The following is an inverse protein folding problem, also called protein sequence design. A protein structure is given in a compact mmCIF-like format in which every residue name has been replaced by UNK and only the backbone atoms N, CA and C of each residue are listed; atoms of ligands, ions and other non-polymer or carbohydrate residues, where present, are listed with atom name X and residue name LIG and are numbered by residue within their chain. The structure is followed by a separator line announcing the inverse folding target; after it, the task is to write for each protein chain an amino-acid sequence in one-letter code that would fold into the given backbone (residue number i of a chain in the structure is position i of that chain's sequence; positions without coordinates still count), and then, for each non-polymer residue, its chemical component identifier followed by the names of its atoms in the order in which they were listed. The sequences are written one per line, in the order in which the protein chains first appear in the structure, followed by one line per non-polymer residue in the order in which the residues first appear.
data_IF_835193941644
#
_entry.id   IF_835193941644
#
_cell.length_a   1.000
_cell.length_b   1.000
_cell.length_c   1.000
_cell.angle_alpha   90.00
_cell.angle_beta   90.00
_cell.angle_gamma   90.00
#
_symmetry.space_group_name_H-M   'P 1'
#
loop_
_entity.id
_entity.type
_entity.pdbx_description
1 polymer ?
#
# COMPACT_ATOMS: atom_id res chain seq x y z
N UNK A 1 25.13 23.51 -1.65
CA UNK A 1 26.13 22.68 -2.66
C UNK A 1 24.62 22.97 -3.86
N UNK A 2 25.15 23.79 -4.80
CA UNK A 2 24.36 23.47 -6.20
C UNK A 2 25.02 22.44 -7.33
N UNK A 3 24.29 20.93 -6.91
CA UNK A 3 24.61 20.39 -7.83
C UNK A 3 24.12 20.54 -8.96
N UNK A 4 25.39 21.27 -10.10
CA UNK A 4 24.87 21.58 -11.45
C UNK A 4 25.14 19.70 -12.68
N UNK A 5 24.11 20.07 -13.28
CA UNK A 5 24.30 18.35 -13.78
C UNK A 5 25.53 19.13 -15.09
N UNK A 6 26.63 18.11 -15.06
CA UNK A 6 27.53 18.89 -16.34
C UNK A 6 27.45 18.16 -17.69
N UNK A 7 26.32 17.43 -17.72
CA UNK A 7 26.02 17.27 -19.20
C UNK A 7 24.93 16.92 -19.66
N UNK A 8 24.33 17.48 -20.79
CA UNK A 8 22.93 17.36 -21.40
C UNK A 8 22.33 15.95 -20.88
N UNK A 9 23.00 14.88 -20.63
CA UNK A 9 22.43 13.66 -20.78
C UNK A 9 22.13 13.18 -19.29
N UNK A 10 22.70 13.60 -18.67
CA UNK A 10 22.91 13.57 -16.96
C UNK A 10 21.59 14.61 -16.21
N UNK A 11 21.04 15.63 -16.99
CA UNK A 11 19.91 16.67 -17.16
C UNK A 11 18.65 15.62 -17.33
N UNK A 12 19.02 15.05 -18.77
CA UNK A 12 17.56 13.99 -19.10
C UNK A 12 17.38 13.22 -18.55
N UNK A 13 18.32 12.33 -17.97
CA UNK A 13 18.48 11.28 -17.16
C UNK A 13 17.87 11.93 -15.80
N UNK A 14 18.45 13.10 -15.15
CA UNK A 14 17.82 13.25 -14.24
C UNK A 14 16.22 13.57 -13.69
N UNK A 15 15.77 14.13 -14.95
CA UNK A 15 14.17 14.69 -15.74
C UNK A 15 13.53 13.25 -15.34
N UNK A 16 14.24 12.04 -16.21
CA UNK A 16 13.33 10.98 -16.43
C UNK A 16 13.22 10.54 -15.28
N UNK A 17 14.10 10.05 -14.16
CA UNK A 17 14.02 9.77 -12.91
C UNK A 17 13.10 10.34 -11.95
N UNK A 18 13.35 11.60 -11.55
CA UNK A 18 12.88 12.91 -11.49
C UNK A 18 10.88 12.75 -11.90
N UNK A 19 10.59 12.55 -12.91
CA UNK A 19 9.56 12.11 -13.48
C UNK A 19 8.77 11.19 -13.28
N UNK A 20 9.53 9.59 -12.85
CA UNK A 20 9.43 8.57 -12.69
C UNK A 20 9.14 8.35 -11.23
N UNK A 21 9.81 8.93 -10.12
CA UNK A 21 9.57 9.06 -9.01
C UNK A 21 8.77 9.81 -8.40
N UNK A 22 8.47 11.16 -8.91
CA UNK A 22 7.28 12.61 -9.15
C UNK A 22 5.80 11.43 -9.39
N UNK A 23 5.82 10.87 -10.28
CA UNK A 23 4.99 10.08 -10.72
C UNK A 23 4.05 9.04 -9.51
N UNK A 24 5.17 8.42 -9.21
CA UNK A 24 4.76 7.42 -8.27
C UNK A 24 4.17 7.96 -6.67
N UNK A 25 5.04 8.95 -6.55
CA UNK A 25 4.68 9.57 -5.30
C UNK A 25 3.57 10.64 -5.46
N UNK A 26 3.32 11.10 -6.29
CA UNK A 26 2.59 12.34 -6.12
C UNK A 26 0.85 11.54 -6.05
N UNK A 27 0.93 10.52 -6.95
CA UNK A 27 -0.46 9.60 -6.37
C UNK A 27 -0.69 9.36 -4.84
N UNK A 28 0.37 9.05 -4.43
CA UNK A 28 -0.38 9.12 -2.60
C UNK A 28 -0.08 10.05 -2.24
N UNK A 29 0.81 11.33 -2.63
CA UNK A 29 0.31 12.89 -2.25
C UNK A 29 -1.04 13.19 -2.51
N UNK A 30 -1.79 13.25 -3.10
CA UNK A 30 -2.91 13.09 -4.09
C UNK A 30 -4.02 12.75 -2.77
N UNK A 31 -3.60 11.31 -2.65
CA UNK A 31 -4.10 10.45 -1.52
C UNK A 31 -4.48 10.80 -0.46
N UNK A 32 -3.09 11.03 0.34
CA UNK A 32 -3.16 11.73 1.55
C UNK A 32 -3.98 12.85 2.14
N UNK A 33 -3.50 13.82 0.69
CA UNK A 33 -4.16 15.22 0.82
C UNK A 33 -6.04 15.16 0.94
N UNK A 34 -6.63 14.28 -0.10
CA UNK A 34 -8.01 13.83 -0.06
C UNK A 34 -8.43 13.26 1.64
N UNK A 35 -7.75 12.34 1.84
CA UNK A 35 -7.75 11.87 3.07
C UNK A 35 -7.90 12.77 4.21
N UNK A 36 -7.06 13.49 4.55
CA UNK A 36 -6.56 15.01 5.15
C UNK A 36 -7.55 15.72 5.25
N UNK A 37 -7.79 16.16 4.05
CA UNK A 37 -9.07 17.17 3.93
C UNK A 37 -10.76 16.37 4.26
N UNK A 38 -10.98 15.16 4.10
CA UNK A 38 -11.80 14.66 4.61
C UNK A 38 -11.68 14.22 6.21
N UNK A 39 -11.09 14.29 7.01
CA UNK A 39 -11.14 14.21 7.96
C UNK A 39 -11.53 15.20 8.77
N UNK A 40 -11.03 16.47 8.28
CA UNK A 40 -10.74 18.17 8.37
C UNK A 40 -12.40 19.00 8.47
N UNK A 41 -12.64 18.80 7.27
CA UNK A 41 -13.98 18.53 7.04
C UNK A 41 -14.92 18.18 7.15
N UNK A 42 -14.94 17.24 8.13
CA UNK A 42 -15.82 15.78 8.69
C UNK A 42 -16.98 15.32 7.64
N UNK A 43 -16.52 15.51 6.18
CA UNK A 43 -17.32 15.47 4.81
C UNK A 43 -16.91 14.58 3.90
N UNK A 44 -17.19 13.88 2.75
CA UNK A 44 -17.10 12.86 1.68
C UNK A 44 -17.16 13.69 0.71
N UNK A 45 -17.81 14.78 0.70
CA UNK A 45 -18.44 15.25 -0.18
C UNK A 45 -17.25 16.47 -0.91
N UNK A 46 -16.63 16.40 -2.00
CA UNK A 46 -14.98 17.11 -2.40
C UNK A 46 -15.64 18.65 -3.00
N UNK A 47 -16.82 19.05 -2.92
CA UNK A 47 -17.00 20.42 -3.32
C UNK A 47 -17.02 21.03 -2.23
N UNK A 48 -17.18 20.96 -0.56
CA UNK A 48 -16.97 21.36 -0.09
C UNK A 48 -15.25 21.46 1.07
N UNK A 49 -14.67 20.93 -0.08
CA UNK A 49 -12.54 20.95 0.06
C UNK A 49 -12.11 21.77 -0.82
N UNK A 50 -12.74 22.59 -1.68
CA UNK A 50 -12.55 23.43 -2.24
C UNK A 50 -11.47 24.42 -1.44
N UNK A 51 -11.75 25.03 -0.82
CA UNK A 51 -10.90 26.00 0.36
C UNK A 51 -9.92 25.30 1.06
N UNK A 52 -9.54 24.34 1.21
CA UNK A 52 -8.67 23.80 2.09
C UNK A 52 -7.28 23.04 1.42
N UNK A 53 -7.37 23.81 0.48
CA UNK A 53 -6.08 23.18 -0.50
C UNK A 53 -4.69 22.94 0.37
N UNK A 54 -4.23 21.60 0.26
CA UNK A 54 -2.69 21.82 1.02
C UNK A 54 -1.61 22.85 0.84
N UNK A 55 -0.76 23.42 1.88
CA UNK A 55 -0.04 24.34 1.74
C UNK A 55 1.27 23.84 0.58
N UNK A 56 1.48 22.63 0.29
CA UNK A 56 2.26 22.35 -0.66
C UNK A 56 1.54 22.50 -2.55
N UNK A 57 0.23 22.55 -2.47
CA UNK A 57 -0.70 22.93 -3.49
C UNK A 57 -1.20 23.77 -4.03
N UNK A 58 -0.73 24.89 -5.17
CA UNK A 58 -1.50 26.07 -5.47
C UNK A 58 -3.11 25.68 -5.75
N UNK A 59 -4.02 26.77 -4.86
CA UNK A 59 -5.57 26.33 -4.72
C UNK A 59 -6.31 26.40 -5.94
N UNK A 60 -6.05 26.71 -7.27
CA UNK A 60 -6.61 26.57 -8.47
C UNK A 60 -6.62 25.23 -8.88
N UNK A 61 -5.29 24.72 -8.47
CA UNK A 61 -5.24 23.09 -8.79
C UNK A 61 -5.69 21.98 -7.67
N UNK A 62 -6.05 22.19 -6.79
CA UNK A 62 -7.01 21.45 -5.51
C UNK A 62 -8.63 21.60 -5.98
N UNK A 63 -8.82 23.04 -6.40
CA UNK A 63 -10.07 22.93 -6.70
C UNK A 63 -10.47 22.61 -8.32
N UNK A 64 -9.31 22.17 -9.13
CA UNK A 64 -9.95 21.51 -10.57
C UNK A 64 -9.84 20.34 -10.04
N UNK A 65 -8.87 19.85 -8.90
CA UNK A 65 -9.22 18.07 -8.37
C UNK A 65 -10.36 17.97 -7.83
N UNK A 66 -11.07 18.87 -7.28
CA UNK A 66 -12.04 18.69 -6.33
C UNK A 66 -13.41 18.67 -7.26
N UNK A 67 -13.14 19.55 -8.27
CA UNK A 67 -14.59 19.03 -9.41
C UNK A 67 -14.03 17.54 -10.01
N UNK A 68 -13.05 17.54 -10.78
CA UNK A 68 -13.02 16.09 -11.20
C UNK A 68 -13.19 15.00 -9.83
N UNK A 69 -12.99 15.16 -8.78
CA UNK A 69 -13.27 13.94 -7.51
C UNK A 69 -14.85 14.55 -7.24
N UNK A 70 -15.75 15.49 -7.40
CA UNK A 70 -17.10 15.79 -7.06
C UNK A 70 -17.78 14.89 -8.59
N UNK A 71 -17.02 14.86 -10.04
CA UNK A 71 -17.82 14.30 -10.99
C UNK A 71 -18.43 12.88 -10.87
N UNK A 72 -20.09 13.18 -11.23
CA UNK A 72 -20.69 11.45 -11.50
C UNK A 72 -19.57 10.32 -11.30
N UNK A 73 -19.21 10.31 -12.77
CA UNK A 73 -18.74 8.91 -13.12
C UNK A 73 -17.26 8.46 -12.12
N UNK A 74 -16.52 9.41 -11.62
CA UNK A 74 -15.47 9.21 -10.27
C UNK A 74 -16.23 9.02 -8.89
N UNK A 75 -17.22 9.32 -8.77
CA UNK A 75 -18.02 8.86 -7.26
C UNK A 75 -18.58 7.64 -7.73
N UNK A 76 -19.06 7.19 -8.52
CA UNK A 76 -19.48 5.91 -9.64
C UNK A 76 -18.25 4.49 -9.65
N UNK A 77 -17.18 5.17 -10.13
CA UNK A 77 -15.91 4.37 -9.80
C UNK A 77 -15.32 4.11 -8.60
N UNK A 78 -15.03 5.07 -7.51
CA UNK A 78 -14.78 4.82 -6.25
C UNK A 78 -15.68 3.97 -5.22
N UNK A 79 -16.82 4.34 -5.52
CA UNK A 79 -18.13 3.66 -4.72
C UNK A 79 -18.04 1.94 -5.25
N UNK A 80 -18.49 2.10 -6.54
CA UNK A 80 -17.64 0.46 -7.27
C UNK A 80 -16.60 0.16 -6.81
N UNK A 81 -15.43 0.53 -6.42
CA UNK A 81 -14.36 -0.14 -5.92
C UNK A 81 -14.15 -0.39 -4.48
N UNK A 82 -15.37 0.39 -3.71
CA UNK A 82 -15.18 0.39 -2.35
C UNK A 82 -16.05 -0.85 -2.27
N UNK A 83 -16.91 -0.94 -2.82
CA UNK A 83 -17.80 -2.43 -2.49
C UNK A 83 -17.16 -2.99 -3.15
N UNK A 84 -16.46 -3.72 -3.86
CA UNK A 84 -15.61 -4.49 -4.86
C UNK A 84 -14.55 -4.94 -3.85
N UNK A 85 -14.06 -3.87 -3.27
CA UNK A 85 -13.05 -4.47 -1.98
C UNK A 85 -13.63 -4.91 -0.82
N UNK A 86 -15.14 -4.38 -0.53
CA UNK A 86 -15.04 -5.02 0.87
C UNK A 86 -16.06 -6.42 0.77
N UNK A 87 -16.55 -6.59 -0.61
CA UNK A 87 -17.13 -7.62 -0.87
C UNK A 87 -16.13 -8.89 -0.93
N UNK A 88 -14.58 -8.58 -1.05
CA UNK A 88 -13.32 -9.52 -1.35
C UNK A 88 -12.51 -9.24 -0.59
N UNK A 89 -12.95 -8.90 0.68
CA UNK A 89 -12.14 -8.84 2.00
C UNK A 89 -11.03 -9.60 1.98
N UNK A 90 -11.59 -11.25 1.89
CA UNK A 90 -10.65 -12.24 2.02
C UNK A 90 -9.57 -12.53 1.23
N UNK A 91 -9.84 -12.44 -0.01
CA UNK A 91 -9.11 -12.31 -1.19
C UNK A 91 -8.73 -11.03 -1.11
N UNK A 92 -8.86 -9.54 -1.29
CA UNK A 92 -7.82 -8.21 -1.00
C UNK A 92 -6.69 -8.31 0.34
N UNK A 93 -7.07 -9.51 1.36
CA UNK A 93 -5.71 -9.28 2.11
C UNK A 93 -4.34 -9.61 1.83
N UNK A 94 -3.73 -8.39 0.76
CA UNK A 94 -2.59 -8.75 -0.13
C UNK A 94 -1.65 -9.10 1.00
N UNK A 95 -1.02 -10.07 1.14
CA UNK A 95 -0.11 -10.80 2.14
C UNK A 95 1.09 -9.93 1.45
N UNK A 96 1.15 -9.31 1.56
CA UNK A 96 2.79 -8.16 1.39
C UNK A 96 3.93 -8.69 2.17
N UNK A 97 4.37 -9.71 1.26
CA UNK A 97 5.22 -10.42 2.33
C UNK A 97 5.64 -11.40 3.35
N UNK A 98 4.67 -12.25 3.27
CA UNK A 98 4.42 -13.45 4.26
C UNK A 98 5.47 -14.14 3.80
N UNK A 99 6.21 -14.39 4.08
CA UNK A 99 7.94 -15.72 4.22
C UNK A 99 6.96 -16.79 3.97
N UNK A 100 6.63 -17.69 3.18
CA UNK A 100 6.32 -18.91 2.99
C UNK A 100 6.44 -19.89 4.21
N UNK A 101 5.84 -20.83 4.68
CA UNK A 101 6.64 -21.66 5.71
C UNK A 101 7.22 -23.05 4.81
N UNK A 102 7.28 -23.13 3.84
CA UNK A 102 8.70 -23.78 2.95
C UNK A 102 9.87 -22.55 3.04
N UNK A 103 9.64 -21.53 2.81
CA UNK A 103 10.80 -20.79 2.97
C UNK A 103 11.28 -21.22 4.55
N UNK A 104 10.53 -20.22 5.36
CA UNK A 104 10.91 -21.02 6.92
C UNK A 104 11.51 -22.45 7.09
N UNK A 105 10.93 -23.50 6.52
CA UNK A 105 11.70 -24.53 6.68
C UNK A 105 13.05 -24.88 5.80
N UNK A 106 12.96 -24.22 4.46
CA UNK A 106 14.58 -24.60 3.83
C UNK A 106 15.40 -24.06 4.63
N UNK A 107 14.97 -22.41 5.00
CA UNK A 107 16.09 -21.67 5.98
C UNK A 107 16.60 -22.74 7.11
N UNK A 108 15.76 -23.13 7.98
CA UNK A 108 15.78 -24.20 9.12
C UNK A 108 16.72 -25.25 8.54
N UNK A 109 16.57 -25.73 7.87
CA UNK A 109 17.45 -27.19 7.28
C UNK A 109 18.79 -26.31 7.15
N UNK A 110 18.88 -25.32 6.32
CA UNK A 110 20.05 -24.89 5.88
C UNK A 110 21.00 -25.01 7.47
N UNK A 111 20.42 -23.99 8.28
CA UNK A 111 20.38 -23.85 9.74
C UNK A 111 21.50 -25.20 10.69
N UNK A 112 19.94 -26.21 10.51
CA UNK A 112 20.43 -27.38 11.48
C UNK A 112 20.79 -28.08 10.72
N UNK A 113 21.31 -28.11 9.49
CA UNK A 113 22.13 -29.50 8.60
C UNK A 113 21.05 -31.00 8.88
N UNK A 114 19.83 -30.29 9.06
CA UNK A 114 19.09 -32.13 8.94
C UNK A 114 17.71 -31.46 8.81
N UNK A 115 16.77 -32.34 8.15
CA UNK A 115 15.33 -31.85 8.09
C UNK A 115 14.83 -31.07 9.29
N UNK A 116 14.01 -30.26 9.81
CA UNK A 116 13.62 -29.94 10.86
C UNK A 116 12.14 -30.01 11.14
N UNK A 117 11.90 -30.51 12.06
CA UNK A 117 10.47 -31.06 12.32
C UNK A 117 9.80 -29.79 12.22
N UNK A 118 8.36 -30.48 11.68
CA UNK A 118 6.76 -29.41 11.53
C UNK A 118 7.05 -28.13 13.03
N UNK A 119 7.30 -28.71 13.92
CA UNK A 119 7.25 -27.54 15.30
C UNK A 119 7.97 -26.75 15.23
N UNK A 120 9.28 -26.83 15.16
CA UNK A 120 10.59 -26.19 14.84
C UNK A 120 10.36 -25.21 13.55
N UNK A 121 9.94 -25.46 12.32
CA UNK A 121 9.44 -24.39 11.43
C UNK A 121 8.07 -23.36 11.85
N UNK A 122 7.34 -24.08 12.72
CA UNK A 122 6.29 -23.65 12.94
C UNK A 122 6.50 -22.36 13.93
N UNK A 123 7.61 -22.62 15.02
CA UNK A 123 8.18 -21.77 16.59
C UNK A 123 9.07 -20.81 15.45
N UNK A 124 9.47 -20.85 14.24
CA UNK A 124 10.42 -19.50 13.58
C UNK A 124 9.42 -18.64 12.77
N UNK A 125 8.14 -18.88 12.76
CA UNK A 125 7.10 -18.45 11.71
C UNK A 125 6.25 -17.53 12.66
N UNK A 126 6.29 -16.21 12.30
CA UNK A 126 5.96 -15.01 12.83
C UNK A 126 4.27 -15.25 13.41
N UNK A 127 4.36 -15.37 14.95
CA UNK A 127 2.86 -15.52 15.54
C UNK A 127 2.33 -14.15 15.88
N UNK A 128 1.17 -13.54 15.82
CA UNK A 128 0.60 -12.75 15.54
C UNK A 128 0.88 -12.66 17.32
N UNK A 129 0.78 -10.91 17.98
CA UNK A 129 1.36 -10.79 18.82
C UNK A 129 0.08 -10.87 19.95
N UNK A 130 0.22 -11.41 21.30
CA UNK A 130 -0.85 -11.77 22.29
C UNK A 130 -1.67 -12.84 21.70
N UNK A 131 -1.26 -13.57 21.18
CA UNK A 131 -2.12 -14.90 20.51
C UNK A 131 -1.41 -15.63 20.18
N UNK A 132 -1.59 -17.28 20.77
CA UNK A 132 -1.15 -18.85 20.00
C UNK A 132 -1.78 -18.77 18.80
N UNK A 133 -2.72 -18.34 18.19
CA UNK A 133 -3.26 -17.73 16.93
C UNK A 133 -3.14 -17.95 15.50
N UNK A 134 -2.92 -18.47 14.51
CA UNK A 134 -2.49 -18.25 12.90
C UNK A 134 -3.16 -17.11 12.90
N UNK A 135 -2.48 -16.24 11.71
CA UNK A 135 -2.73 -15.02 11.04
C UNK A 135 -3.87 -14.97 10.04
N UNK A 136 -4.50 -15.82 9.81
CA UNK A 136 -4.96 -16.22 8.62
C UNK A 136 -5.68 -18.08 8.44
N UNK A 137 -6.90 -18.53 8.12
CA UNK A 137 -7.68 -19.48 7.97
C UNK A 137 -6.65 -20.21 7.46
N UNK A 138 -6.19 -19.30 5.87
CA UNK A 138 -5.07 -20.33 4.98
C UNK A 138 -3.86 -20.31 5.56
N UNK A 139 -3.66 -19.79 6.51
CA UNK A 139 -2.06 -20.07 6.85
C UNK A 139 -2.43 -21.12 7.93
N UNK A 140 -3.63 -21.88 8.57
CA UNK A 140 -4.05 -23.10 9.29
C UNK A 140 -4.18 -23.98 8.72
N UNK A 141 -5.12 -24.34 6.62
CA UNK A 141 -4.95 -25.08 6.03
C UNK A 141 -3.66 -25.21 5.56
N UNK A 142 -2.57 -24.51 5.50
CA UNK A 142 -1.02 -25.01 4.79
C UNK A 142 -0.36 -25.90 6.04
N UNK A 143 -1.03 -25.62 7.05
CA UNK A 143 -0.43 -26.13 8.75
C UNK A 143 -0.54 -27.31 8.85
N UNK A 144 -2.38 -27.55 8.47
CA UNK A 144 -3.51 -28.18 8.59
C UNK A 144 -2.48 -29.98 7.52
N UNK A 145 -2.08 -29.12 6.35
CA UNK A 145 -1.91 -29.81 5.44
C UNK A 145 -0.54 -30.54 5.21
N UNK A 146 0.79 -30.29 5.96
CA UNK A 146 1.54 -30.86 6.58
C UNK A 146 1.33 -32.05 7.71
N UNK A 147 0.22 -31.98 8.48
CA UNK A 147 -0.45 -33.06 9.14
C UNK A 147 -0.39 -34.29 9.11
#
# INVERSE_FOLDING_TARGET
SNHRFTRPSDEAWSLSVWMTTARSNFKHLLYNARKNTQSVCYSLDPTLWRERAPTWMRRDYWQGLCNIWAAERWQETSTTMIVNWAANLEANKHTSGSISFATHQSRLEKELKRPPTFQEVFDKTPKKKGTYQYISDKAREVVESYS
#
